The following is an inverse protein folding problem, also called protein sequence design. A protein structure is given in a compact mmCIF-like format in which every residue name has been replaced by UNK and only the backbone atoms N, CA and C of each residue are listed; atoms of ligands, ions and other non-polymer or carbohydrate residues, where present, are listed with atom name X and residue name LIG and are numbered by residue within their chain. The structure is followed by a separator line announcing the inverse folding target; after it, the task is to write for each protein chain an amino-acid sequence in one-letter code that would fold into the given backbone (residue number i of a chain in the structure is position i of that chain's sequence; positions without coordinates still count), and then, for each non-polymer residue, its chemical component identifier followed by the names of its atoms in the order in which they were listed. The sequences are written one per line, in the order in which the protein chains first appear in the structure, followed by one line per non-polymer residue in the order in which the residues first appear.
data_IF_463266128711
#
_entry.id   IF_463266128711
#
_cell.length_a   1.000
_cell.length_b   1.000
_cell.length_c   1.000
_cell.angle_alpha   90.00
_cell.angle_beta   90.00
_cell.angle_gamma   90.00
#
_symmetry.space_group_name_H-M   'P 1'
#
loop_
_entity.id
_entity.type
_entity.pdbx_description
1 polymer ?
#
# COMPACT_ATOMS: atom_id res chain seq x y z
N UNK A 1 -59.74 36.84 34.35
CA UNK A 1 -59.13 37.46 33.13
C UNK A 1 -57.60 38.12 33.46
N UNK A 2 -56.91 36.48 33.73
CA UNK A 2 -55.78 36.56 34.65
C UNK A 2 -54.66 35.63 34.28
N UNK A 3 -55.00 34.84 33.53
CA UNK A 3 -54.85 33.42 32.97
C UNK A 3 -54.64 32.95 31.95
N UNK A 4 -54.54 33.55 31.21
CA UNK A 4 -54.76 33.81 29.45
C UNK A 4 -53.44 34.65 29.00
N UNK A 5 -52.76 35.26 29.60
CA UNK A 5 -51.54 36.16 28.85
C UNK A 5 -50.18 35.43 29.55
N UNK A 6 -50.70 34.36 30.88
CA UNK A 6 -49.07 33.69 30.41
C UNK A 6 -48.80 32.67 29.38
N UNK A 7 -49.79 31.74 29.11
CA UNK A 7 -50.10 30.68 28.64
C UNK A 7 -49.25 31.09 26.83
N UNK A 8 -49.24 32.19 26.73
CA UNK A 8 -48.75 33.01 25.07
C UNK A 8 -47.39 33.00 25.27
N UNK A 9 -47.07 33.63 26.29
CA UNK A 9 -45.54 34.23 26.36
C UNK A 9 -44.94 33.07 26.33
N UNK A 10 -45.16 31.63 27.56
CA UNK A 10 -44.55 30.40 27.30
C UNK A 10 -43.81 29.33 25.49
N UNK A 11 -45.24 29.95 25.09
CA UNK A 11 -45.40 29.67 23.61
C UNK A 11 -44.31 29.89 22.26
N UNK A 12 -44.24 31.63 23.06
CA UNK A 12 -42.94 32.11 22.11
C UNK A 12 -41.69 31.89 22.14
N UNK A 13 -41.52 31.70 23.59
CA UNK A 13 -39.78 31.46 23.68
C UNK A 13 -39.45 29.41 23.49
N UNK A 14 -40.54 28.42 23.62
CA UNK A 14 -40.28 27.69 23.40
C UNK A 14 -39.59 27.24 21.65
N UNK A 15 -40.89 28.09 20.78
CA UNK A 15 -40.85 28.40 19.28
C UNK A 15 -39.03 29.08 18.82
N UNK A 16 -38.57 29.41 19.83
CA UNK A 16 -37.24 30.43 19.49
C UNK A 16 -35.91 30.05 19.85
N UNK A 17 -36.09 28.50 20.69
CA UNK A 17 -35.27 27.93 21.01
C UNK A 17 -34.86 26.36 20.15
N UNK A 18 -36.06 26.30 19.14
CA UNK A 18 -35.68 25.13 18.46
C UNK A 18 -34.62 25.52 17.11
N UNK A 19 -34.50 26.88 16.84
CA UNK A 19 -33.97 26.90 15.72
C UNK A 19 -32.23 27.40 16.33
N UNK A 20 -31.77 27.44 17.12
CA UNK A 20 -30.63 27.44 17.96
C UNK A 20 -29.39 26.30 18.04
N UNK A 21 -30.33 24.96 18.34
CA UNK A 21 -29.48 23.88 18.48
C UNK A 21 -29.31 23.18 17.19
N UNK A 22 -29.90 23.58 15.84
CA UNK A 22 -29.88 22.86 14.25
C UNK A 22 -28.89 23.67 13.51
N UNK A 23 -27.76 24.47 14.34
CA UNK A 23 -26.60 25.01 13.29
C UNK A 23 -25.17 24.65 14.31
N UNK A 24 -25.55 23.56 14.76
CA UNK A 24 -23.96 22.93 16.01
C UNK A 24 -23.97 21.65 14.92
N UNK A 25 -23.90 21.16 14.27
CA UNK A 25 -24.00 19.87 13.26
C UNK A 25 -23.69 20.11 12.04
N UNK A 26 -22.66 21.94 11.98
CA UNK A 26 -22.23 21.87 10.19
C UNK A 26 -20.75 20.52 10.35
N UNK A 27 -21.22 19.45 9.88
CA UNK A 27 -20.22 18.68 9.13
C UNK A 27 -18.46 18.78 8.96
N UNK A 28 -17.84 18.43 10.47
CA UNK A 28 -16.61 17.64 10.37
C UNK A 28 -16.29 16.90 10.38
N UNK A 29 -17.31 16.15 8.81
CA UNK A 29 -16.74 14.93 8.06
C UNK A 29 -15.24 15.30 7.03
N UNK A 30 -14.34 14.99 8.02
CA UNK A 30 -13.22 15.30 7.72
C UNK A 30 -12.98 14.03 6.40
N UNK A 31 -12.67 14.62 5.27
CA UNK A 31 -12.42 14.11 3.98
C UNK A 31 -11.37 13.41 4.37
N UNK A 32 -11.18 12.15 4.71
CA UNK A 32 -10.19 11.17 4.85
C UNK A 32 -10.10 11.10 3.41
N UNK A 33 -9.14 11.40 3.04
CA UNK A 33 -7.88 10.81 1.47
C UNK A 33 -7.92 9.77 1.94
N UNK A 34 -8.61 8.91 1.52
CA UNK A 34 -7.95 7.27 1.45
C UNK A 34 -7.20 7.11 0.47
N UNK A 35 -5.68 7.49 1.03
CA UNK A 35 -4.50 7.09 -0.46
C UNK A 35 -4.53 5.95 -0.81
N UNK A 36 -4.75 5.59 -1.90
CA UNK A 36 -4.41 4.26 -2.88
C UNK A 36 -3.36 3.93 -2.59
N UNK A 37 -3.29 2.57 -1.72
CA UNK A 37 -1.87 1.80 -1.73
C UNK A 37 -1.17 1.48 -2.91
N UNK A 38 -1.53 1.96 -4.45
CA UNK A 38 -1.21 1.73 -5.03
C UNK A 38 0.24 2.98 -5.40
N UNK A 39 0.07 4.02 -4.73
CA UNK A 39 0.95 5.13 -4.17
C UNK A 39 2.08 5.40 -5.63
N UNK A 40 1.18 5.28 -6.76
CA UNK A 40 2.02 5.94 -8.21
C UNK A 40 2.50 4.48 -9.03
N UNK A 41 2.36 2.96 -8.20
CA UNK A 41 2.55 2.12 -8.82
C UNK A 41 1.43 1.58 -9.62
N UNK A 42 0.67 1.74 -9.81
CA UNK A 42 -0.42 1.48 -10.20
C UNK A 42 -2.20 0.98 -9.50
N UNK A 43 -3.01 1.42 -9.19
CA UNK A 43 -4.22 1.14 -8.98
C UNK A 43 -4.94 0.24 -9.48
N UNK A 44 -4.00 -1.10 -10.60
CA UNK A 44 -4.98 -2.06 -11.23
C UNK A 44 -4.45 -2.88 -10.69
N UNK A 45 -3.50 -2.94 -9.76
CA UNK A 45 -2.74 -4.15 -8.67
C UNK A 45 -3.41 -4.02 -7.40
N UNK A 46 -3.83 -5.65 -6.73
CA UNK A 46 -3.97 -5.55 -5.76
C UNK A 46 -3.27 -5.44 -4.57
N UNK A 47 -3.41 -3.97 -4.06
CA UNK A 47 -2.44 -4.05 -3.00
C UNK A 47 -2.81 -4.33 -1.97
N UNK A 48 -1.94 -4.92 -1.02
CA UNK A 48 -2.75 -5.35 0.54
C UNK A 48 -2.00 -4.33 1.51
N UNK A 49 -2.49 -3.84 2.64
CA UNK A 49 -1.72 -3.06 3.51
C UNK A 49 -0.94 -4.16 4.45
N UNK A 50 0.76 -3.50 4.98
CA UNK A 50 1.61 -4.54 5.30
C UNK A 50 1.56 -5.11 6.77
N UNK A 51 0.20 -4.73 7.28
CA UNK A 51 -0.29 -5.59 8.67
C UNK A 51 -1.31 -6.70 8.00
N UNK A 52 -1.74 -6.68 7.06
CA UNK A 52 -2.67 -7.74 6.73
C UNK A 52 -1.60 -9.04 6.12
N UNK A 53 -0.50 -8.60 5.41
CA UNK A 53 0.23 -9.40 4.17
C UNK A 53 0.33 -10.56 4.33
N UNK A 54 0.84 -10.74 5.82
CA UNK A 54 1.89 -12.06 6.02
C UNK A 54 0.43 -12.88 6.79
N UNK A 55 -0.86 -12.90 6.88
CA UNK A 55 -1.73 -13.14 7.15
C UNK A 55 -2.54 -13.61 6.14
N UNK A 56 -2.54 -12.74 4.98
CA UNK A 56 -3.16 -12.80 3.54
C UNK A 56 -2.00 -13.82 2.82
N UNK A 57 -0.66 -13.77 3.27
CA UNK A 57 -0.05 -14.78 2.14
C UNK A 57 -0.23 -16.42 2.72
N UNK A 58 -0.23 -16.56 4.17
CA UNK A 58 -0.29 -17.87 4.38
C UNK A 58 -1.99 -18.59 3.87
N UNK A 59 -2.82 -17.44 4.40
CA UNK A 59 -4.29 -17.92 3.95
C UNK A 59 -4.44 -18.25 2.54
N UNK A 60 -3.97 -17.64 1.82
CA UNK A 60 -3.90 -17.79 0.06
C UNK A 60 -2.59 -18.83 -0.54
N UNK A 61 -1.62 -18.70 0.39
CA UNK A 61 -0.51 -19.86 0.10
C UNK A 61 0.49 -18.50 -0.93
N UNK A 62 0.40 -17.57 -1.16
CA UNK A 62 1.05 -16.96 -2.03
C UNK A 62 2.37 -16.47 -1.42
N UNK A 63 3.71 -16.33 -2.26
CA UNK A 63 4.66 -15.54 -1.64
C UNK A 63 4.05 -13.87 -1.58
N UNK A 64 4.94 -13.32 -1.12
CA UNK A 64 4.79 -11.87 -0.73
C UNK A 64 5.64 -10.80 -1.87
N UNK A 65 5.46 -10.23 -2.12
CA UNK A 65 5.84 -9.53 -3.70
C UNK A 65 5.79 -7.82 -2.33
N UNK A 66 7.27 -7.30 -1.79
CA UNK A 66 7.11 -6.04 -0.71
C UNK A 66 7.94 -4.91 -1.39
N UNK A 67 7.36 -4.02 -1.89
CA UNK A 67 7.67 -2.81 -2.24
C UNK A 67 8.19 -1.85 -1.13
N UNK A 68 9.31 -1.50 -1.00
CA UNK A 68 9.85 -0.48 -0.19
C UNK A 68 10.17 0.77 -0.44
N UNK A 69 9.90 1.65 -0.71
CA UNK A 69 10.01 3.11 -1.39
C UNK A 69 9.68 4.26 -0.53
N UNK A 70 10.01 5.71 -0.82
CA UNK A 70 9.77 7.06 -0.05
C UNK A 70 9.46 7.86 -1.63
N UNK A 71 8.15 8.73 -0.73
CA UNK A 71 7.69 9.48 -1.80
C UNK A 71 8.58 10.92 -2.00
N UNK A 72 9.59 10.76 -1.87
CA UNK A 72 10.33 11.99 -2.19
C UNK A 72 11.54 11.81 -2.95
N UNK A 73 11.81 10.39 -3.31
CA UNK A 73 13.06 9.85 -3.75
C UNK A 73 12.67 9.74 -5.49
N UNK A 74 14.11 10.00 -5.90
CA UNK A 74 13.70 10.20 -7.51
C UNK A 74 14.11 8.88 -8.15
N UNK A 75 14.65 8.05 -7.45
CA UNK A 75 14.63 6.92 -7.52
C UNK A 75 13.64 5.75 -8.15
N UNK A 76 12.65 6.03 -7.33
CA UNK A 76 11.08 5.75 -6.81
C UNK A 76 10.22 6.39 -7.98
N UNK A 77 10.65 7.26 -8.10
CA UNK A 77 9.63 8.75 -8.97
C UNK A 77 10.27 7.72 -10.57
N UNK A 78 11.70 7.80 -10.98
CA UNK A 78 11.92 7.25 -11.97
C UNK A 78 11.11 5.55 -11.70
N UNK A 79 11.41 4.78 -11.37
CA UNK A 79 10.73 3.62 -11.16
C UNK A 79 9.18 3.45 -11.79
N UNK A 80 8.52 4.34 -10.95
CA UNK A 80 6.97 4.61 -11.20
C UNK A 80 6.95 4.76 -12.67
N UNK A 81 7.63 5.84 -13.28
CA UNK A 81 7.58 6.24 -14.53
C UNK A 81 8.08 5.30 -15.77
N UNK A 82 9.48 4.03 -15.08
CA UNK A 82 9.65 2.71 -15.67
C UNK A 82 8.17 2.22 -15.92
N UNK A 83 7.53 1.78 -15.37
CA UNK A 83 6.24 0.99 -15.22
C UNK A 83 5.34 1.68 -15.53
N UNK A 84 5.11 3.07 -15.66
CA UNK A 84 4.45 3.58 -16.74
C UNK A 84 4.33 3.43 -18.14
N UNK A 85 5.67 3.77 -18.71
CA UNK A 85 6.05 4.17 -19.83
C UNK A 85 6.67 2.75 -20.50
N UNK A 86 6.28 1.67 -20.21
CA UNK A 86 6.89 0.55 -20.70
C UNK A 86 5.01 -0.69 -20.61
N UNK A 87 4.56 -0.15 -21.38
CA UNK A 87 2.96 -0.98 -20.95
C UNK A 87 3.15 -2.30 -21.18
N UNK A 88 4.29 -2.52 -22.46
CA UNK A 88 3.69 -4.50 -22.14
C UNK A 88 4.58 -5.02 -20.98
N UNK A 89 5.63 -4.49 -20.45
CA UNK A 89 6.03 -5.49 -18.97
C UNK A 89 5.11 -4.73 -18.04
N UNK A 90 4.75 -3.75 -18.05
CA UNK A 90 3.41 -3.40 -17.06
C UNK A 90 2.51 -4.54 -16.76
N UNK A 91 1.84 -4.81 -17.74
CA UNK A 91 0.74 -6.01 -18.16
C UNK A 91 0.98 -6.94 -17.87
N UNK A 92 2.19 -7.37 -18.12
CA UNK A 92 2.92 -8.39 -17.37
C UNK A 92 2.99 -8.66 -15.87
N UNK A 93 3.54 -7.50 -15.29
CA UNK A 93 4.02 -7.39 -14.03
C UNK A 93 2.51 -7.33 -13.24
N UNK A 94 1.54 -6.59 -13.82
CA UNK A 94 -0.31 -6.86 -13.11
C UNK A 94 -0.88 -8.04 -13.57
N UNK A 95 -0.12 -9.12 -14.35
CA UNK A 95 -0.81 -10.45 -14.53
C UNK A 95 -0.08 -11.46 -13.31
N UNK A 96 0.96 -11.29 -13.32
CA UNK A 96 2.16 -11.40 -12.27
C UNK A 96 1.39 -11.48 -10.85
N UNK A 97 1.34 -10.56 -10.60
CA UNK A 97 0.77 -9.75 -9.57
C UNK A 97 -0.46 -10.29 -8.76
N UNK A 98 -1.28 -11.18 -9.95
CA UNK A 98 -2.14 -12.23 -9.37
C UNK A 98 -1.71 -13.01 -8.14
N UNK A 99 -0.30 -13.90 -8.37
CA UNK A 99 0.27 -14.74 -7.82
C UNK A 99 0.67 -14.62 -6.80
N UNK A 100 0.76 -13.55 -6.44
CA UNK A 100 1.75 -12.66 -4.95
C UNK A 100 0.43 -12.16 -4.51
N UNK A 101 0.85 -12.13 -3.00
CA UNK A 101 0.38 -10.82 -2.16
C UNK A 101 1.11 -9.52 -2.59
N UNK A 102 0.45 -8.26 -2.99
CA UNK A 102 1.62 -7.23 -3.26
C UNK A 102 1.25 -6.06 -2.29
N UNK A 103 2.48 -5.90 -1.75
CA UNK A 103 2.96 -5.23 -0.74
C UNK A 103 3.54 -3.88 -0.95
N UNK A 104 2.86 -2.67 -0.66
CA UNK A 104 3.75 -1.85 -0.77
C UNK A 104 3.62 -0.49 0.09
N UNK A 105 4.97 -0.26 1.05
CA UNK A 105 5.36 0.32 2.12
C UNK A 105 6.28 1.48 1.36
N UNK A 106 5.59 2.47 2.41
CA UNK A 106 6.41 4.05 1.98
C UNK A 106 6.92 4.62 3.45
N UNK A 107 7.56 4.80 3.67
CA UNK A 107 8.27 6.13 4.72
C UNK A 107 8.35 5.30 6.13
N UNK A 108 7.75 5.76 6.69
CA UNK A 108 7.56 5.14 8.05
C UNK A 108 7.11 3.70 8.53
N UNK A 109 6.37 2.97 7.04
CA UNK A 109 5.57 1.81 7.49
C UNK A 109 6.97 0.74 7.35
N UNK A 110 8.16 1.11 6.45
CA UNK A 110 9.43 0.53 6.53
C UNK A 110 9.33 -0.10 7.51
N UNK A 111 9.67 -1.86 7.59
CA UNK A 111 9.87 -2.94 8.31
C UNK A 111 11.19 -2.65 9.05
N UNK A 112 11.40 -2.78 10.69
CA UNK A 112 12.56 -2.64 11.54
C UNK A 112 13.96 -3.84 10.96
N UNK A 113 13.06 -4.96 10.69
CA UNK A 113 14.21 -5.78 10.71
C UNK A 113 14.86 -5.84 9.61
N UNK A 114 16.31 -6.31 10.28
CA UNK A 114 17.17 -6.24 8.80
C UNK A 114 17.15 -7.42 7.99
N UNK A 115 16.36 -8.60 8.48
CA UNK A 115 15.63 -9.73 7.00
C UNK A 115 15.26 -8.86 5.99
N UNK A 116 14.69 -7.66 5.74
CA UNK A 116 14.26 -6.23 5.09
C UNK A 116 14.90 -5.28 4.31
N UNK A 117 16.25 -5.83 5.21
CA UNK A 117 17.41 -4.67 4.28
C UNK A 117 18.41 -5.40 4.37
N UNK A 118 18.61 -6.60 3.94
CA UNK A 118 20.42 -7.26 3.73
C UNK A 118 21.33 -6.74 3.30
N UNK A 119 21.38 -5.60 2.41
CA UNK A 119 21.87 -5.28 1.94
C UNK A 119 22.29 -3.46 2.09
N UNK A 120 21.19 -3.35 3.55
CA UNK A 120 21.33 -1.72 3.23
C UNK A 120 19.53 -0.93 2.91
N UNK A 121 19.68 -0.16 3.74
CA UNK A 121 18.37 0.95 3.79
C UNK A 121 18.13 1.91 2.38
N UNK A 122 18.37 1.65 1.14
CA UNK A 122 18.56 2.26 -0.01
C UNK A 122 16.61 2.37 -0.53
N UNK A 123 16.58 3.10 -1.09
CA UNK A 123 15.09 2.83 -1.85
C UNK A 123 15.41 3.42 -3.18
N UNK A 124 14.52 2.84 -4.05
CA UNK A 124 13.40 1.77 -3.75
C UNK A 124 14.22 0.12 -3.67
N UNK A 125 12.77 -0.75 -2.91
CA UNK A 125 13.53 -1.57 -3.17
C UNK A 125 12.56 -2.87 -3.31
N UNK A 126 13.06 -3.61 -3.79
CA UNK A 126 12.06 -5.08 -3.66
C UNK A 126 12.57 -6.39 -3.20
N UNK A 127 11.55 -6.84 -2.38
CA UNK A 127 11.63 -8.05 -2.13
C UNK A 127 10.99 -9.34 -2.15
N UNK A 128 11.09 -9.95 -2.35
CA UNK A 128 10.07 -11.57 -2.30
C UNK A 128 9.95 -12.45 -1.43
N UNK A 129 9.13 -12.45 -0.59
CA UNK A 129 9.32 -13.70 0.79
C UNK A 129 8.56 -14.78 0.58
N UNK A 130 8.40 -15.57 1.01
CA UNK A 130 7.71 -16.56 0.92
C UNK A 130 6.51 -16.61 1.98
N UNK A 131 5.67 -17.16 2.00
CA UNK A 131 4.18 -17.12 2.30
C UNK A 131 4.58 -16.85 4.18
N UNK A 132 5.27 -17.63 4.98
CA UNK A 132 5.71 -17.57 6.30
C UNK A 132 6.50 -15.99 6.25
N UNK A 133 6.37 -15.04 5.61
CA UNK A 133 7.57 -13.81 5.28
C UNK A 133 9.04 -13.63 5.57
N UNK A 134 9.48 -14.83 5.29
CA UNK A 134 11.05 -15.39 5.44
C UNK A 134 11.64 -14.68 3.69
N UNK A 135 12.76 -14.13 3.70
CA UNK A 135 12.98 -13.69 2.04
C UNK A 135 13.48 -14.95 1.69
N UNK A 136 13.27 -15.23 0.27
CA UNK A 136 13.41 -16.07 -0.64
C UNK A 136 15.03 -15.99 -0.83
N UNK A 137 15.85 -17.16 -1.01
CA UNK A 137 17.11 -16.43 -1.30
C UNK A 137 17.32 -16.57 -2.61
N UNK A 138 18.34 -16.17 -3.06
CA UNK A 138 19.28 -15.78 -4.32
C UNK A 138 18.12 -15.26 -5.35
N UNK A 139 16.87 -14.42 -4.97
CA UNK A 139 16.05 -13.81 -6.09
C UNK A 139 16.70 -12.48 -5.36
N UNK A 140 17.69 -11.58 -6.76
CA UNK A 140 17.63 -10.41 -6.68
C UNK A 140 18.45 -9.90 -8.33
N UNK A 141 18.59 -8.86 -8.29
CA UNK A 141 18.90 -7.88 -9.19
C UNK A 141 20.73 -8.10 -9.22
N UNK A 142 21.45 -8.81 -8.92
CA UNK A 142 22.83 -8.83 -9.48
C UNK A 142 23.45 -8.99 -10.51
N UNK A 143 22.56 -8.97 -11.41
CA UNK A 143 22.66 -9.27 -13.25
C UNK A 143 23.32 -7.24 -13.42
N UNK A 144 22.47 -6.02 -12.76
CA UNK A 144 22.79 -5.24 -12.88
C UNK A 144 23.18 -4.12 -11.66
N UNK A 145 23.25 -4.58 -10.78
CA UNK A 145 23.62 -3.59 -9.28
C UNK A 145 24.44 -4.77 -8.61
N UNK A 146 26.14 -4.06 -8.88
CA UNK A 146 26.57 -5.48 -7.64
C UNK A 146 26.43 -4.67 -6.40
N UNK A 147 26.39 -3.59 -6.02
CA UNK A 147 26.02 -3.71 -4.45
C UNK A 147 24.64 -3.55 -4.26
N UNK A 148 23.60 -2.76 -4.64
CA UNK A 148 22.31 -2.84 -4.72
C UNK A 148 21.16 -3.65 -4.82
N UNK A 149 21.65 -4.73 -4.32
CA UNK A 149 20.68 -6.04 -4.82
C UNK A 149 19.09 -5.91 -5.10
N UNK A 150 19.07 -5.33 -4.03
CA UNK A 150 17.01 -5.34 -3.70
C UNK A 150 16.70 -4.24 -5.02
N UNK A 151 17.85 -3.77 -5.90
CA UNK A 151 17.35 -2.12 -6.62
C UNK A 151 16.97 -2.47 -7.79
N UNK A 152 15.56 -2.08 -8.24
CA UNK A 152 15.70 -2.59 -9.48
C UNK A 152 14.85 -1.30 -10.15
N UNK A 153 15.24 -0.95 -11.15
CA UNK A 153 14.91 0.40 -12.03
C UNK A 153 14.45 -0.34 -13.13
N UNK A 154 14.21 -1.29 -13.80
CA UNK A 154 14.37 -1.81 -15.27
C UNK A 154 12.51 -2.81 -14.25
N UNK A 155 11.52 -2.47 -15.62
CA UNK A 155 10.50 -3.23 -15.55
C UNK A 155 10.77 -5.24 -15.83
N UNK A 156 11.58 -4.94 -16.94
CA UNK A 156 12.23 -6.68 -17.39
C UNK A 156 12.84 -7.58 -16.30
N UNK A 157 13.45 -6.74 -15.23
CA UNK A 157 14.35 -7.17 -14.15
C UNK A 157 13.33 -7.80 -12.80
N UNK A 158 12.05 -6.89 -12.99
CA UNK A 158 10.91 -7.32 -11.92
C UNK A 158 10.57 -8.72 -12.22
N UNK A 159 9.96 -8.26 -13.70
CA UNK A 159 9.53 -9.73 -14.48
C UNK A 159 9.82 -11.24 -14.18
N UNK A 160 11.45 -10.40 -14.13
CA UNK A 160 12.29 -11.98 -14.32
C UNK A 160 12.43 -12.52 -13.12
N UNK A 161 12.79 -11.33 -11.73
CA UNK A 161 12.53 -11.95 -10.40
C UNK A 161 11.15 -12.68 -9.86
N UNK A 162 10.25 -11.83 -9.92
CA UNK A 162 8.40 -12.58 -9.89
C UNK A 162 8.35 -14.27 -10.41
N UNK A 163 8.98 -14.22 -11.79
CA UNK A 163 8.90 -15.40 -12.46
C UNK A 163 9.54 -16.77 -11.88
N UNK A 164 11.53 -16.27 -10.98
CA UNK A 164 12.20 -17.51 -10.84
C UNK A 164 11.91 -16.98 -9.23
N UNK A 165 11.18 -16.16 -8.17
CA UNK A 165 10.30 -16.50 -7.25
C UNK A 165 9.61 -17.15 -7.26
N UNK A 166 8.72 -17.39 -8.12
CA UNK A 166 7.19 -18.14 -8.10
C UNK A 166 8.27 -19.75 -8.30
N UNK A 167 9.18 -19.72 -8.92
CA UNK A 167 10.09 -21.26 -9.17
C UNK A 167 10.86 -21.82 -8.06
N UNK A 168 11.32 -20.65 -7.35
CA UNK A 168 11.90 -21.18 -5.89
C UNK A 168 10.72 -21.61 -5.28
N UNK A 169 9.69 -20.95 -5.04
CA UNK A 169 8.58 -21.34 -4.05
C UNK A 169 7.77 -23.10 -3.89
N UNK A 170 7.36 -23.00 -5.58
CA UNK A 170 7.22 -24.29 -5.93
C UNK A 170 7.86 -25.36 -5.66
N UNK A 171 9.95 -24.93 -5.41
CA UNK A 171 10.31 -26.18 -5.21
C UNK A 171 10.89 -26.18 -3.59
N UNK A 172 10.15 -24.93 -2.78
CA UNK A 172 10.26 -25.25 -1.42
C UNK A 172 8.94 -26.11 -0.70
N UNK A 173 8.29 -26.19 -1.49
CA UNK A 173 7.03 -27.12 -1.08
C UNK A 173 6.66 -28.55 -1.91
N UNK A 174 7.71 -28.78 -2.56
CA UNK A 174 7.83 -29.96 -3.22
C UNK A 174 8.96 -31.32 -2.41
#
# INVERSE_FOLDING_TARGET
HLTDLYTISICFIAFRMHKLVFVGLFSFIGFIKSESLGRGFGDDINWVPYADAFVTARLNNKPIFLLIHNTWCQACLDLQKELRDHVEERKQIVELSKQFVMVNVVGKEEPNEEEYSPDGRYTPRILFLDANGKRIRGINNLRRHKYYLNFYDRAEDIIRAMKESLVAVKGMRA
#
